data_IF_462017317964
#
_entry.id   IF_462017317964
#
_cell.length_a   1.000
_cell.length_b   1.000
_cell.length_c   1.000
_cell.angle_alpha   90.00
_cell.angle_beta   90.00
_cell.angle_gamma   90.00
#
_symmetry.space_group_name_H-M   'P 1'
#
loop_
_entity.id
_entity.type
_entity.pdbx_description
1 polymer ?
#
# COMPACT_ATOMS: atom_id res chain seq x y z
N UNK A 1 21.59 -47.58 -22.06
CA UNK A 1 21.06 -46.30 -22.31
C UNK A 1 19.60 -46.50 -21.84
N UNK A 2 19.64 -45.43 -20.66
CA UNK A 2 18.49 -45.46 -19.87
C UNK A 2 17.76 -44.32 -20.44
N UNK A 3 16.33 -44.18 -20.91
CA UNK A 3 15.34 -43.41 -21.41
C UNK A 3 15.28 -43.00 -20.06
N UNK A 4 15.36 -41.49 -20.04
CA UNK A 4 14.82 -40.94 -18.87
C UNK A 4 13.28 -40.16 -19.28
N UNK A 5 12.22 -40.98 -18.59
CA UNK A 5 10.75 -40.38 -18.93
C UNK A 5 10.45 -39.21 -18.35
N UNK A 6 10.38 -37.93 -19.19
CA UNK A 6 9.76 -36.77 -18.82
C UNK A 6 8.64 -36.88 -18.54
N UNK A 7 8.70 -36.55 -16.81
CA UNK A 7 7.58 -36.18 -16.37
C UNK A 7 6.70 -34.76 -16.87
N UNK A 8 5.63 -35.29 -17.49
CA UNK A 8 4.26 -34.34 -17.62
C UNK A 8 4.12 -33.51 -16.22
N UNK A 9 4.61 -32.27 -16.34
CA UNK A 9 3.78 -31.65 -15.03
C UNK A 9 2.13 -31.38 -15.64
N UNK A 10 1.22 -31.99 -14.64
CA UNK A 10 0.05 -31.94 -14.34
C UNK A 10 -0.22 -30.38 -14.29
N UNK A 11 -0.94 -29.89 -15.37
CA UNK A 11 -1.26 -28.03 -15.43
C UNK A 11 -2.64 -28.41 -13.99
N UNK A 12 -2.25 -27.30 -12.90
CA UNK A 12 -2.76 -27.35 -11.77
C UNK A 12 -3.86 -26.84 -12.25
N UNK A 13 -4.95 -27.58 -11.88
CA UNK A 13 -6.32 -27.31 -12.09
C UNK A 13 -6.70 -26.55 -10.37
N UNK A 14 -7.50 -25.28 -10.36
CA UNK A 14 -7.73 -24.38 -9.39
C UNK A 14 -8.27 -23.08 -9.72
N UNK A 15 -8.70 -22.33 -8.83
CA UNK A 15 -8.91 -20.72 -8.72
C UNK A 15 -7.93 -20.01 -8.64
N UNK A 16 -7.07 -19.09 -9.45
CA UNK A 16 -6.17 -18.36 -9.20
C UNK A 16 -7.06 -17.23 -7.99
N UNK A 17 -5.61 -16.52 -6.98
CA UNK A 17 -6.39 -15.70 -6.55
C UNK A 17 -6.67 -13.97 -7.13
N UNK A 18 -6.84 -13.63 -7.38
CA UNK A 18 -7.15 -11.93 -7.54
C UNK A 18 -6.37 -11.41 -7.93
N UNK A 19 -5.64 -10.46 -8.13
CA UNK A 19 -4.63 -9.28 -8.23
C UNK A 19 -5.19 -8.84 -7.03
N UNK A 20 -3.94 -8.42 -6.56
CA UNK A 20 -4.38 -7.07 -5.43
C UNK A 20 -4.98 -6.00 -5.27
N UNK A 21 -4.61 -5.10 -6.61
CA UNK A 21 -5.52 -4.16 -7.52
C UNK A 21 -7.04 -4.30 -7.52
N UNK A 22 -7.22 -6.17 -7.46
CA UNK A 22 -8.86 -5.82 -7.70
C UNK A 22 -9.47 -5.54 -6.17
N UNK A 23 -9.05 -6.40 -5.36
CA UNK A 23 -9.29 -6.39 -3.65
C UNK A 23 -9.62 -4.47 -3.50
N UNK A 24 -8.18 -3.75 -4.08
CA UNK A 24 -8.16 -2.18 -3.77
C UNK A 24 -9.42 -1.41 -4.39
N UNK A 25 -9.93 -2.04 -5.91
CA UNK A 25 -11.05 -1.09 -6.24
C UNK A 25 -12.19 -1.44 -5.93
N UNK A 26 -12.42 -3.04 -4.90
CA UNK A 26 -13.55 -3.43 -4.08
C UNK A 26 -13.46 -2.08 -2.87
N UNK A 27 -12.24 -1.68 -1.82
CA UNK A 27 -12.52 -1.07 -0.96
C UNK A 27 -12.70 0.49 -1.51
N UNK A 28 -12.16 1.01 -2.58
CA UNK A 28 -12.29 2.04 -3.13
C UNK A 28 -13.98 2.72 -3.46
N UNK A 29 -14.15 1.24 -3.47
CA UNK A 29 -16.16 1.35 -4.30
C UNK A 29 -16.80 1.86 -2.95
N UNK A 30 -16.48 1.14 -1.90
CA UNK A 30 -17.16 1.18 -0.64
C UNK A 30 -16.58 2.35 0.16
N UNK A 31 -16.31 3.01 -0.19
CA UNK A 31 -15.82 4.15 0.63
C UNK A 31 -15.65 5.37 -0.16
N UNK A 32 -17.14 5.80 -1.27
CA UNK A 32 -17.22 6.57 -1.54
C UNK A 32 -17.18 8.12 -0.85
N UNK A 33 -16.10 8.85 -1.01
CA UNK A 33 -15.84 10.24 -0.62
C UNK A 33 -14.75 10.48 -0.16
N UNK A 34 -13.46 11.80 -0.55
CA UNK A 34 -12.19 11.87 -0.22
C UNK A 34 -12.07 12.21 1.12
N UNK A 35 -13.39 13.28 1.79
CA UNK A 35 -13.10 13.48 3.01
C UNK A 35 -13.11 12.76 4.05
N UNK A 36 -13.31 11.38 4.03
CA UNK A 36 -13.17 10.04 4.80
C UNK A 36 -11.65 9.43 5.26
N UNK A 37 -10.86 10.46 4.08
CA UNK A 37 -8.91 9.97 3.93
C UNK A 37 -8.43 10.70 5.06
N UNK A 38 -8.71 12.13 5.40
CA UNK A 38 -8.19 12.81 6.33
C UNK A 38 -8.82 11.88 7.61
N UNK A 39 -9.94 11.94 7.89
CA UNK A 39 -10.30 11.01 9.01
C UNK A 39 -9.44 9.87 9.83
N UNK A 40 -9.39 9.05 7.91
CA UNK A 40 -8.48 7.24 8.61
C UNK A 40 -7.32 7.86 8.82
N UNK A 41 -6.44 8.92 8.37
CA UNK A 41 -4.61 9.50 8.50
C UNK A 41 -5.09 10.01 9.99
N UNK A 42 -5.59 10.72 10.36
CA UNK A 42 -6.03 11.05 11.96
C UNK A 42 -6.25 10.08 12.71
N UNK A 43 -6.97 8.86 12.16
CA UNK A 43 -7.31 7.86 13.35
C UNK A 43 -5.78 7.18 13.68
N UNK A 44 -5.15 7.34 12.10
CA UNK A 44 -3.86 6.47 12.33
C UNK A 44 -2.48 7.07 13.17
N UNK A 45 -3.12 8.36 13.13
CA UNK A 45 -1.49 9.09 14.32
C UNK A 45 -2.14 9.37 15.82
N UNK A 46 -3.87 8.75 16.11
CA UNK A 46 -4.28 8.97 17.30
C UNK A 46 -3.62 7.22 17.61
N UNK A 47 -4.04 6.23 16.97
CA UNK A 47 -3.90 4.86 17.29
C UNK A 47 -2.36 4.69 17.83
N UNK A 48 -1.35 5.64 17.06
CA UNK A 48 0.16 5.84 16.88
C UNK A 48 0.34 6.43 18.14
N UNK A 49 -0.65 7.06 18.52
CA UNK A 49 -0.15 8.06 19.85
C UNK A 49 0.09 9.17 19.74
N UNK A 50 0.05 9.91 18.51
CA UNK A 50 0.64 11.50 18.52
C UNK A 50 -0.26 12.48 18.75
N UNK A 51 0.36 13.68 19.08
CA UNK A 51 -0.15 14.46 19.43
C UNK A 51 -1.05 15.61 18.85
N UNK A 52 -0.08 15.74 17.10
CA UNK A 52 0.08 16.51 16.58
C UNK A 52 0.25 15.42 15.24
N UNK A 53 -0.97 15.96 14.11
CA UNK A 53 -1.48 15.85 12.68
C UNK A 53 -1.14 17.13 11.58
N UNK A 54 -0.27 17.41 10.54
CA UNK A 54 -0.46 17.91 10.01
C UNK A 54 -0.48 17.97 8.34
N UNK A 55 -1.62 18.73 7.87
CA UNK A 55 -2.01 17.87 6.30
C UNK A 55 -1.51 19.50 5.37
N UNK A 56 -0.39 18.73 4.38
CA UNK A 56 -0.18 20.06 3.40
C UNK A 56 -0.32 19.62 2.10
N UNK A 57 -1.11 20.53 1.23
CA UNK A 57 -1.16 20.52 -0.05
C UNK A 57 -0.13 21.39 -0.59
N UNK A 58 1.15 20.27 -1.20
CA UNK A 58 2.72 21.39 -1.89
C UNK A 58 2.39 20.48 -2.89
N UNK A 59 2.94 22.16 -4.04
CA UNK A 59 2.26 22.13 -5.10
C UNK A 59 3.49 22.33 -6.05
N UNK A 60 4.47 21.79 -5.26
CA UNK A 60 5.76 21.74 -6.05
C UNK A 60 6.11 20.42 -7.22
N UNK A 61 6.80 21.07 -8.13
CA UNK A 61 7.45 19.40 -8.57
C UNK A 61 9.02 19.77 -8.64
N UNK A 62 9.23 18.19 -8.23
CA UNK A 62 10.44 18.12 -8.80
C UNK A 62 11.31 17.53 -10.03
N UNK A 63 12.60 17.45 -9.87
CA UNK A 63 13.27 16.83 -10.99
C UNK A 63 13.32 15.52 -11.30
N UNK A 64 13.58 14.95 -12.09
CA UNK A 64 12.96 13.51 -12.92
C UNK A 64 14.30 12.70 -13.20
N UNK A 65 15.50 13.30 -12.94
CA UNK A 65 17.13 12.90 -13.53
C UNK A 65 17.98 12.02 -12.52
N UNK A 66 17.39 11.59 -11.44
CA UNK A 66 18.24 10.75 -10.43
C UNK A 66 16.75 9.97 -9.51
N UNK A 67 16.13 9.28 -10.73
CA UNK A 67 15.23 8.47 -9.81
C UNK A 67 14.99 6.96 -10.30
N UNK A 68 14.86 6.38 -9.32
CA UNK A 68 15.46 4.83 -8.95
C UNK A 68 14.58 4.06 -10.42
N UNK A 69 13.69 4.23 -10.59
CA UNK A 69 13.24 3.93 -12.48
C UNK A 69 12.56 5.26 -12.96
N UNK A 70 12.39 5.36 -14.54
CA UNK A 70 11.89 6.15 -14.96
C UNK A 70 10.32 6.72 -15.20
N UNK A 71 9.54 5.19 -14.65
CA UNK A 71 8.21 4.98 -14.03
C UNK A 71 8.04 6.08 -12.76
N UNK A 72 8.74 6.33 -12.04
CA UNK A 72 8.60 7.30 -10.75
C UNK A 72 8.82 8.43 -11.36
N UNK A 73 8.75 9.13 -12.67
CA UNK A 73 9.09 10.62 -12.79
C UNK A 73 7.62 11.39 -12.81
N UNK A 74 6.76 10.70 -13.09
CA UNK A 74 4.98 10.89 -12.96
C UNK A 74 4.36 10.98 -11.56
N UNK A 75 5.65 11.05 -10.40
CA UNK A 75 4.92 11.36 -9.22
C UNK A 75 5.93 11.98 -8.67
N UNK A 76 6.96 12.64 -9.00
CA UNK A 76 7.58 13.98 -9.22
C UNK A 76 6.71 15.32 -8.70
N UNK A 77 5.24 15.30 -9.18
CA UNK A 77 4.60 16.70 -9.16
C UNK A 77 3.75 16.98 -7.91
N UNK A 78 2.85 17.79 -7.62
CA UNK A 78 2.14 17.74 -6.32
C UNK A 78 1.47 16.63 -5.75
N UNK A 79 1.49 16.83 -4.73
CA UNK A 79 1.33 15.94 -3.28
C UNK A 79 0.56 16.58 -2.22
N UNK A 80 0.06 15.49 -1.73
CA UNK A 80 -0.69 15.65 -0.38
C UNK A 80 0.53 15.20 0.70
N UNK A 81 0.83 15.90 1.74
CA UNK A 81 1.43 15.58 3.01
C UNK A 81 0.93 14.67 3.78
N UNK A 82 0.80 14.30 4.61
CA UNK A 82 0.29 13.77 6.02
C UNK A 82 1.35 13.62 7.51
N UNK A 83 1.50 14.69 7.84
CA UNK A 83 2.55 14.40 9.34
C UNK A 83 1.74 14.04 10.70
N UNK A 84 2.51 13.57 11.17
CA UNK A 84 2.31 13.24 12.45
C UNK A 84 3.15 13.10 13.57
N UNK A 85 3.77 13.53 14.42
CA UNK A 85 4.43 13.52 15.63
C UNK A 85 4.81 11.84 15.87
N UNK A 86 3.91 10.80 15.90
CA UNK A 86 4.83 9.70 16.44
C UNK A 86 5.21 8.83 15.35
N UNK A 87 6.00 8.08 15.70
CA UNK A 87 7.39 7.16 14.63
C UNK A 87 6.73 5.99 14.58
N UNK A 88 6.90 5.27 13.71
CA UNK A 88 6.46 4.01 12.97
C UNK A 88 7.21 2.90 13.61
N UNK A 89 6.73 1.98 14.35
CA UNK A 89 7.77 0.74 15.02
C UNK A 89 7.68 -0.46 14.02
N UNK A 90 8.58 -1.13 14.36
CA UNK A 90 8.89 -2.11 13.34
C UNK A 90 7.16 -3.28 13.16
N UNK A 91 6.00 -3.18 13.90
CA UNK A 91 4.94 -3.91 13.84
C UNK A 91 4.32 -2.64 13.02
N UNK A 92 4.63 -1.81 12.57
CA UNK A 92 3.80 -0.66 12.00
C UNK A 92 4.28 -1.14 10.49
N UNK A 93 5.66 -1.21 10.32
CA UNK A 93 5.86 -1.78 8.79
C UNK A 93 5.73 -2.71 8.86
N UNK A 94 5.88 -3.59 9.49
CA UNK A 94 4.92 -5.01 9.08
C UNK A 94 3.69 -4.98 8.59
N UNK A 95 2.65 -4.44 9.44
CA UNK A 95 1.66 -4.10 9.68
C UNK A 95 0.74 -3.41 8.02
N UNK A 96 1.70 -2.58 7.55
CA UNK A 96 1.19 -1.69 6.53
C UNK A 96 1.23 -2.12 5.52
N UNK A 97 2.81 -3.44 5.31
CA UNK A 97 2.40 -3.72 3.80
C UNK A 97 1.69 -5.24 3.74
N UNK A 98 0.68 -5.64 5.09
CA UNK A 98 0.20 -6.69 5.43
C UNK A 98 -1.26 -6.43 5.22
N UNK A 99 -1.56 -5.05 5.12
CA UNK A 99 -2.62 -4.35 4.91
C UNK A 99 -3.67 -4.67 3.92
N UNK A 100 -3.22 -5.58 2.99
CA UNK A 100 -3.83 -6.38 2.00
C UNK A 100 -4.25 -7.79 2.13
N UNK A 101 -3.52 -8.27 2.99
CA UNK A 101 -3.55 -9.98 3.42
C UNK A 101 -4.48 -10.27 4.61
N UNK A 102 -4.94 -9.43 5.66
CA UNK A 102 -5.01 -9.42 7.05
C UNK A 102 -6.90 -9.63 7.03
N UNK A 103 -7.35 -9.59 6.19
CA UNK A 103 -8.78 -9.89 5.81
C UNK A 103 -9.73 -11.43 5.38
N UNK A 104 -8.45 -12.03 5.76
CA UNK A 104 -8.35 -13.59 5.46
C UNK A 104 -7.82 -14.62 6.46
N UNK A 105 -7.57 -13.93 7.97
CA UNK A 105 -7.68 -14.87 9.19
C UNK A 105 -8.35 -14.17 10.42
N UNK A 106 -9.41 -14.67 9.96
CA UNK A 106 -9.94 -15.61 11.62
C UNK A 106 -11.20 -14.81 12.55
N UNK A 107 -11.95 -12.96 11.81
CA UNK A 107 -13.36 -12.91 12.50
C UNK A 107 -13.65 -11.46 11.47
N UNK A 108 -14.88 -11.78 11.39
CA UNK A 108 -15.93 -11.11 10.73
C UNK A 108 -16.72 -9.71 11.81
N UNK A 109 -16.22 -9.57 12.46
CA UNK A 109 -16.11 -8.88 13.86
C UNK A 109 -15.09 -8.29 13.80
N UNK A 110 -14.18 -8.44 13.70
CA UNK A 110 -12.74 -7.78 13.99
C UNK A 110 -12.48 -6.61 12.60
N UNK A 111 -13.80 -6.05 11.79
CA UNK A 111 -13.58 -5.52 10.98
C UNK A 111 -13.39 -4.10 11.61
N UNK A 112 -12.11 -3.72 11.65
CA UNK A 112 -12.15 -1.83 12.52
C UNK A 112 -10.40 -1.69 13.15
N UNK A 113 -9.79 -2.56 12.72
CA UNK A 113 -8.45 -1.65 13.45
C UNK A 113 -6.76 -2.28 12.69
N UNK A 114 -6.96 -2.59 11.73
CA UNK A 114 -5.39 -2.98 11.07
C UNK A 114 -5.95 -2.89 9.29
N UNK A 115 -5.63 -1.64 8.91
CA UNK A 115 -5.41 -1.33 7.54
C UNK A 115 -6.28 -1.07 6.68
N UNK A 116 -7.38 -1.11 6.57
CA UNK A 116 -8.10 -1.00 5.70
C UNK A 116 -8.44 0.95 5.78
N UNK A 117 -8.17 1.00 6.49
CA UNK A 117 -8.27 3.00 6.37
C UNK A 117 -7.43 3.33 5.96
N UNK A 118 -5.65 3.34 5.66
CA UNK A 118 -4.86 3.27 4.96
C UNK A 118 -4.91 3.27 3.52
N UNK A 119 -5.77 1.96 3.48
CA UNK A 119 -6.02 1.96 1.56
C UNK A 119 -7.38 2.94 0.74
N UNK A 120 -7.81 3.95 1.22
CA UNK A 120 -7.89 5.18 1.53
C UNK A 120 -7.65 5.82 0.65
N UNK A 121 -5.83 6.10 0.78
CA UNK A 121 -5.33 7.41 -0.21
C UNK A 121 -4.92 6.77 -1.27
N UNK A 122 -5.28 5.25 -1.81
CA UNK A 122 -5.77 5.32 -3.37
C UNK A 122 -6.72 6.01 -4.09
N UNK A 123 -7.42 6.94 -3.12
CA UNK A 123 -8.37 7.60 -4.26
C UNK A 123 -7.71 8.78 -4.30
N UNK A 124 -6.58 8.92 -4.30
CA UNK A 124 -5.28 10.20 -4.35
C UNK A 124 -4.40 9.87 -4.97
N UNK A 125 -3.45 8.59 -4.78
CA UNK A 125 -2.45 8.47 -5.17
C UNK A 125 -2.53 7.28 -6.10
N UNK A 126 -1.94 6.65 -6.90
CA UNK A 126 -1.10 5.27 -6.89
C UNK A 126 0.15 4.60 -6.53
N UNK A 127 0.60 5.49 -5.38
CA UNK A 127 1.94 5.27 -5.06
C UNK A 127 2.19 5.94 -3.69
N UNK A 128 1.47 5.74 -2.94
CA UNK A 128 1.96 6.29 -1.52
C UNK A 128 3.37 5.71 -1.13
N UNK A 129 3.76 6.87 -0.25
CA UNK A 129 4.80 6.53 0.48
C UNK A 129 5.14 6.98 1.81
N UNK A 130 5.91 6.53 2.81
CA UNK A 130 5.82 6.64 3.99
C UNK A 130 7.05 6.97 4.75
N UNK A 131 7.86 7.99 5.08
CA UNK A 131 9.01 7.58 5.73
C UNK A 131 8.95 8.06 7.13
N UNK A 132 9.34 6.94 8.34
CA UNK A 132 9.01 7.37 9.12
C UNK A 132 10.35 6.35 9.87
N UNK A 133 11.32 6.91 10.99
CA UNK A 133 12.33 6.46 11.84
C UNK A 133 13.61 6.17 11.21
N UNK A 134 13.86 7.06 9.84
CA UNK A 134 14.79 7.23 9.09
C UNK A 134 14.66 6.04 7.66
N UNK A 135 13.55 5.30 7.84
CA UNK A 135 12.72 4.27 6.68
C UNK A 135 12.08 5.07 6.00
N UNK A 136 12.17 5.17 4.17
CA UNK A 136 11.12 5.34 3.31
C UNK A 136 10.48 4.10 2.67
N UNK A 137 9.54 3.41 3.40
CA UNK A 137 8.50 2.54 2.13
C UNK A 137 7.37 3.23 1.09
N UNK A 138 7.89 3.01 -0.27
CA UNK A 138 7.02 3.20 -1.30
C UNK A 138 6.17 2.40 -2.25
N UNK A 139 4.45 2.35 -2.24
CA UNK A 139 4.26 1.33 -2.27
C UNK A 139 3.15 1.33 -3.82
N UNK A 140 3.71 0.21 -4.36
CA UNK A 140 3.38 -0.16 -5.83
C UNK A 140 2.72 -1.19 -5.94
N UNK A 141 1.30 -0.93 -5.26
CA UNK A 141 0.50 -1.74 -5.68
C UNK A 141 -0.01 -2.85 -7.07
N UNK A 142 0.33 -1.65 -8.13
CA UNK A 142 0.11 -2.57 -9.13
C UNK A 142 1.17 -3.29 -9.81
N UNK A 143 2.54 -3.37 -9.20
CA UNK A 143 4.04 -3.92 -9.47
C UNK A 143 4.52 -3.68 -10.82
N UNK A 144 4.26 -2.37 -11.11
CA UNK A 144 4.59 -1.48 -12.55
C UNK A 144 6.19 -0.66 -12.10
N UNK A 145 6.37 -0.38 -11.01
CA UNK A 145 7.48 0.72 -11.04
C UNK A 145 8.69 -0.14 -10.18
N UNK A 146 8.36 -0.77 -9.38
CA UNK A 146 9.79 -2.29 -8.87
C UNK A 146 9.88 -3.08 -9.23
N UNK A 147 8.59 -4.07 -9.93
CA UNK A 147 8.08 -5.30 -10.63
C UNK A 147 8.06 -6.40 -9.85
N UNK A 148 7.61 -7.64 -9.85
CA UNK A 148 6.53 -8.43 -9.16
C UNK A 148 7.83 -8.71 -8.08
N UNK A 149 6.90 -9.00 -6.72
CA UNK A 149 8.01 -9.71 -5.77
C UNK A 149 8.43 -11.32 -6.05
N UNK A 150 9.26 -11.67 -6.23
CA UNK A 150 10.06 -13.54 -6.49
C UNK A 150 9.46 -13.52 -4.99
N UNK A 151 8.04 -14.11 -4.73
CA UNK A 151 7.47 -15.19 -3.71
C UNK A 151 8.38 -15.92 -2.91
#
# INVERSE_FOLDING_TARGET
MSLKTKKKTRASFGATAPPFIDYLKDILRRYPDGGQILKELIQNADDAGATEVVFIHDERSYGTESLWTDELGKYQGPALYAYNNAAFTEDDWKGIQTSGRSVKRNDPNKVGRFGIGFNSVYHITDVPSVFSSGHLGVMDPQEKIFGGRKG
#
